data_IF_541060807388
#
_entry.id   IF_541060807388
#
_cell.length_a   1.000
_cell.length_b   1.000
_cell.length_c   1.000
_cell.angle_alpha   90.00
_cell.angle_beta   90.00
_cell.angle_gamma   90.00
#
_symmetry.space_group_name_H-M   'P 1'
#
loop_
_entity.id
_entity.type
_entity.pdbx_description
1 polymer ?
#
# COMPACT_ATOMS: atom_id res chain seq x y z
N UNK A 1 10.02 22.96 7.90
CA UNK A 1 9.54 22.92 9.05
C UNK A 1 9.41 22.26 9.86
N UNK A 2 10.05 22.09 11.52
CA UNK A 2 9.82 20.78 12.30
C UNK A 2 8.54 21.02 13.36
N UNK A 3 7.48 20.63 12.95
CA UNK A 3 6.63 20.71 13.57
C UNK A 3 6.99 20.02 15.42
N UNK A 4 6.23 20.67 16.27
CA UNK A 4 6.66 19.36 17.42
C UNK A 4 5.58 18.61 17.85
N UNK A 5 4.46 19.12 17.37
CA UNK A 5 3.06 17.78 17.07
C UNK A 5 2.98 17.29 15.95
N UNK A 6 2.03 16.21 16.07
CA UNK A 6 0.89 15.78 14.84
C UNK A 6 -0.11 17.44 14.36
N UNK A 7 -0.30 17.62 15.55
CA UNK A 7 -1.60 18.79 15.40
C UNK A 7 -0.84 19.97 14.01
N UNK A 8 0.42 20.30 15.00
CA UNK A 8 1.19 21.37 14.55
C UNK A 8 1.79 21.33 12.79
N UNK A 9 1.93 19.77 12.91
CA UNK A 9 2.37 19.23 11.43
C UNK A 9 1.31 19.79 10.59
N UNK A 10 -0.29 19.12 10.62
CA UNK A 10 -1.37 19.26 9.83
C UNK A 10 -1.63 21.10 9.74
N UNK A 11 -1.61 21.49 10.83
CA UNK A 11 -1.63 22.85 10.26
C UNK A 11 -0.50 23.60 9.38
N UNK A 12 0.65 23.82 9.95
CA UNK A 12 1.76 23.85 8.95
C UNK A 12 1.42 23.39 7.12
N UNK A 13 0.99 21.61 6.99
CA UNK A 13 0.84 21.54 5.79
C UNK A 13 -0.55 22.35 5.44
N UNK A 14 -1.13 22.44 5.72
CA UNK A 14 -2.30 23.09 5.83
C UNK A 14 -2.18 24.61 4.99
N UNK A 15 -1.85 25.52 5.85
CA UNK A 15 -1.27 26.65 5.74
C UNK A 15 -0.62 27.08 4.62
N UNK A 16 0.77 26.91 4.58
CA UNK A 16 1.81 26.81 3.62
C UNK A 16 1.62 25.37 2.21
N UNK A 17 0.72 24.73 2.74
CA UNK A 17 0.84 23.97 1.26
C UNK A 17 1.85 23.66 0.99
N UNK A 18 2.04 22.51 2.03
CA UNK A 18 3.51 21.93 2.54
C UNK A 18 3.57 20.77 2.46
N UNK A 19 4.23 19.64 1.52
CA UNK A 19 4.03 18.00 1.64
C UNK A 19 4.81 17.86 2.93
N UNK A 20 4.71 16.94 3.49
CA UNK A 20 5.13 16.01 4.22
C UNK A 20 6.44 15.62 4.05
N UNK A 21 7.40 14.90 4.60
CA UNK A 21 8.79 14.28 4.51
C UNK A 21 9.31 13.19 5.64
N UNK A 22 9.35 12.14 5.62
CA UNK A 22 9.90 11.80 6.42
C UNK A 22 11.07 10.97 5.32
N UNK A 23 11.23 10.20 5.58
CA UNK A 23 12.48 9.12 4.38
C UNK A 23 13.02 10.24 3.41
N UNK A 24 12.27 10.70 2.67
CA UNK A 24 12.97 11.88 1.54
C UNK A 24 12.68 10.52 0.19
N UNK A 25 13.06 9.44 0.44
CA UNK A 25 13.46 8.50 -0.72
C UNK A 25 12.42 8.32 -1.88
N UNK A 26 11.05 8.74 -2.27
CA UNK A 26 10.57 9.26 -3.32
C UNK A 26 10.66 10.30 -3.50
N UNK A 27 10.50 11.75 -2.45
CA UNK A 27 10.30 12.76 -2.65
C UNK A 27 11.40 13.51 -3.62
N UNK A 28 12.78 13.05 -2.84
CA UNK A 28 13.61 13.71 -3.30
C UNK A 28 14.13 13.39 -4.86
N UNK A 29 14.03 11.87 -5.31
CA UNK A 29 14.24 11.77 -6.71
C UNK A 29 13.08 11.79 -7.46
N UNK A 30 11.70 12.51 -6.77
CA UNK A 30 10.82 13.44 -7.95
C UNK A 30 11.07 14.24 -8.19
N UNK A 31 11.49 14.99 -7.30
CA UNK A 31 12.12 16.70 -6.83
C UNK A 31 13.01 17.52 -8.01
N UNK A 32 14.12 15.64 -8.09
CA UNK A 32 15.34 16.08 -9.07
C UNK A 32 15.00 15.91 -10.20
N UNK A 33 13.81 14.81 -10.72
CA UNK A 33 13.38 14.75 -12.01
C UNK A 33 12.77 15.43 -12.89
N UNK A 34 11.82 16.17 -12.03
CA UNK A 34 11.42 17.33 -12.23
C UNK A 34 11.46 18.62 -12.29
N UNK A 35 12.55 18.97 -11.76
CA UNK A 35 13.30 20.24 -11.52
C UNK A 35 12.79 20.93 -10.98
N UNK A 36 11.49 20.35 -9.65
CA UNK A 36 10.68 21.56 -8.80
C UNK A 36 10.88 20.41 -7.31
N UNK A 37 11.13 21.96 -6.63
CA UNK A 37 11.30 21.51 -5.15
C UNK A 37 10.25 22.86 -4.51
N UNK A 38 10.02 21.52 -3.81
CA UNK A 38 8.53 22.55 -2.91
C UNK A 38 9.57 23.88 -1.95
N UNK A 39 8.65 24.61 -1.92
CA UNK A 39 9.39 26.20 -1.54
C UNK A 39 9.70 25.86 0.26
N UNK A 40 8.44 24.78 0.62
CA UNK A 40 8.78 24.38 2.38
C UNK A 40 8.09 23.09 2.28
N UNK A 41 8.76 22.59 3.40
CA UNK A 41 8.62 21.23 3.55
C UNK A 41 8.34 21.00 5.28
N UNK A 42 7.52 19.93 5.63
CA UNK A 42 7.06 19.61 7.21
C UNK A 42 7.47 18.41 7.14
N UNK A 43 8.77 18.44 7.91
CA UNK A 43 9.57 16.72 8.42
C UNK A 43 8.59 16.52 9.63
N UNK A 44 8.29 15.22 9.55
CA UNK A 44 7.74 14.32 10.47
C UNK A 44 8.77 14.09 11.66
N UNK A 45 8.36 13.94 12.85
CA UNK A 45 8.75 13.43 13.76
C UNK A 45 8.73 11.86 13.62
N UNK A 46 9.83 11.44 13.93
CA UNK A 46 9.69 9.48 14.01
C UNK A 46 9.01 9.22 15.65
N UNK A 47 9.77 9.76 16.47
CA UNK A 47 9.33 9.88 17.93
C UNK A 47 8.30 10.47 18.25
N UNK A 48 7.28 11.06 17.63
CA UNK A 48 5.73 11.24 17.91
C UNK A 48 5.40 9.59 18.23
N UNK A 49 3.89 9.44 19.40
CA UNK A 49 3.54 8.27 20.04
C UNK A 49 2.51 7.84 18.81
N UNK A 50 2.97 6.43 18.59
CA UNK A 50 2.40 5.88 17.26
C UNK A 50 2.70 5.94 16.19
N UNK A 51 3.56 7.01 16.02
CA UNK A 51 3.72 7.08 14.55
C UNK A 51 4.66 6.15 13.91
N UNK A 52 5.78 5.04 14.99
CA UNK A 52 6.77 4.33 14.84
C UNK A 52 6.11 2.99 15.39
N UNK A 53 6.75 1.98 14.95
CA UNK A 53 6.83 1.12 15.09
C UNK A 53 5.48 -0.22 14.87
N UNK A 54 5.67 -1.44 15.72
CA UNK A 54 4.12 -2.34 14.89
C UNK A 54 3.61 -2.84 16.31
N UNK A 55 2.82 -2.99 16.80
CA UNK A 55 1.90 -3.28 17.79
C UNK A 55 0.94 -4.07 16.96
N UNK A 56 0.36 -5.58 17.73
CA UNK A 56 -0.57 -6.33 18.60
C UNK A 56 -1.91 -5.66 18.68
N UNK A 57 -2.84 -5.38 18.36
CA UNK A 57 -4.15 -4.93 18.90
C UNK A 57 -4.90 -6.05 19.19
N UNK A 58 -6.21 -5.98 19.17
CA UNK A 58 -7.39 -6.91 19.32
C UNK A 58 -7.96 -7.55 18.41
N UNK A 59 -7.99 -6.76 17.30
CA UNK A 59 -8.02 -6.91 15.66
C UNK A 59 -7.26 -6.79 14.61
N UNK A 60 -5.82 -7.15 15.15
CA UNK A 60 -4.22 -7.61 13.75
C UNK A 60 -3.42 -6.66 14.55
N UNK A 61 -2.67 -5.59 13.67
CA UNK A 61 -1.92 -5.03 13.74
C UNK A 61 -1.84 -3.59 13.59
N UNK A 62 -1.12 -2.73 14.46
CA UNK A 62 -0.98 -1.36 13.86
C UNK A 62 0.12 -1.00 13.64
N UNK A 63 0.52 -0.63 12.38
CA UNK A 63 1.70 -0.51 12.60
C UNK A 63 1.86 1.13 11.68
N UNK A 64 2.71 1.86 12.81
CA UNK A 64 3.23 3.33 12.24
C UNK A 64 3.39 3.58 11.20
N UNK A 65 3.21 4.49 10.82
CA UNK A 65 3.59 5.59 9.21
C UNK A 65 4.74 5.84 9.33
N UNK A 66 5.62 6.13 10.12
CA UNK A 66 6.85 6.45 9.76
C UNK A 66 7.69 5.36 10.46
N UNK A 67 7.36 4.01 10.79
CA UNK A 67 8.02 2.85 10.42
C UNK A 67 8.85 2.30 9.08
N UNK A 68 9.84 1.94 9.26
CA UNK A 68 11.27 2.05 7.69
C UNK A 68 10.45 0.53 7.57
N UNK A 69 10.63 0.63 6.24
CA UNK A 69 10.26 -1.07 4.88
C UNK A 69 11.24 -1.86 5.95
N UNK A 70 12.29 -1.16 6.15
CA UNK A 70 13.65 -2.35 6.60
C UNK A 70 12.97 -3.18 8.48
N UNK A 71 12.87 -2.27 9.55
CA UNK A 71 12.15 -2.43 10.10
C UNK A 71 10.74 -3.45 10.02
N UNK A 72 9.55 -3.10 9.15
CA UNK A 72 8.94 -3.75 9.02
C UNK A 72 9.21 -5.12 8.72
N UNK A 73 9.72 -5.55 7.70
CA UNK A 73 10.64 -6.52 7.16
C UNK A 73 11.46 -7.03 8.29
N UNK A 74 11.76 -7.10 9.10
CA UNK A 74 12.35 -8.01 10.19
C UNK A 74 11.82 -8.33 11.12
N UNK A 75 10.86 -7.31 11.61
CA UNK A 75 9.44 -7.19 12.90
C UNK A 75 8.99 -8.77 12.64
N UNK A 76 9.31 -9.54 14.13
CA UNK A 76 8.90 -10.94 14.50
C UNK A 76 6.78 -10.92 14.11
N UNK A 77 6.26 -9.96 14.49
CA UNK A 77 4.86 -9.71 13.86
C UNK A 77 4.56 -10.03 13.08
N UNK A 78 5.67 -9.25 12.06
CA UNK A 78 5.26 -9.04 10.69
C UNK A 78 5.46 -10.79 9.84
N UNK A 79 6.16 -11.12 10.31
CA UNK A 79 6.08 -12.42 10.00
C UNK A 79 5.68 -13.59 10.64
N UNK A 80 4.90 -13.07 11.70
CA UNK A 80 3.10 -13.80 12.23
C UNK A 80 2.46 -13.96 10.94
N UNK A 81 2.25 -12.45 11.24
CA UNK A 81 0.83 -11.71 10.00
C UNK A 81 0.76 -12.11 9.11
N UNK A 82 1.76 -11.92 8.49
CA UNK A 82 2.43 -11.78 7.04
C UNK A 82 3.51 -12.29 6.51
N UNK A 83 3.47 -13.87 6.07
CA UNK A 83 4.62 -14.26 5.75
C UNK A 83 5.17 -13.67 4.48
N UNK A 84 4.45 -13.60 3.68
CA UNK A 84 4.39 -12.95 2.11
C UNK A 84 5.21 -11.81 2.06
N UNK A 85 4.83 -10.88 3.15
CA UNK A 85 5.54 -9.30 3.01
C UNK A 85 6.80 -9.44 3.20
N UNK A 86 7.57 -10.04 3.95
CA UNK A 86 9.16 -10.48 3.96
C UNK A 86 9.76 -10.28 2.66
N UNK A 87 9.17 -11.30 1.50
CA UNK A 87 9.51 -11.41 0.33
C UNK A 87 9.11 -10.21 -0.33
N UNK A 88 8.49 -9.96 -0.49
CA UNK A 88 7.55 -8.35 -1.28
C UNK A 88 8.79 -7.35 -0.70
N UNK A 89 9.24 -6.76 0.07
CA UNK A 89 9.65 -6.00 0.58
C UNK A 89 11.45 -5.96 0.18
N UNK A 90 11.62 -7.25 0.16
CA UNK A 90 13.07 -7.60 -0.42
C UNK A 90 13.24 -7.07 -1.72
N UNK A 91 12.40 -7.09 -2.37
CA UNK A 91 12.30 -6.96 -3.93
C UNK A 91 11.39 -4.98 -3.96
N UNK A 92 11.34 -4.56 -2.83
CA UNK A 92 11.07 -3.26 -3.11
C UNK A 92 12.65 -2.39 -2.64
N UNK A 93 13.16 -1.93 -3.42
CA UNK A 93 14.54 -0.78 -3.62
C UNK A 93 15.76 -1.61 -2.81
N UNK A 94 16.39 -0.40 -2.95
CA UNK A 94 17.98 -1.37 -2.10
C UNK A 94 17.96 -1.03 -0.31
N UNK A 95 18.49 -1.92 -0.05
CA UNK A 95 18.90 -1.90 1.61
C UNK A 95 18.53 -0.35 2.04
N UNK A 96 19.94 0.70 1.32
CA UNK A 96 19.81 1.77 2.03
C UNK A 96 18.50 2.72 1.85
N UNK A 97 17.52 2.39 0.60
CA UNK A 97 16.35 3.03 0.28
C UNK A 97 15.32 2.05 1.59
N UNK A 98 15.16 1.08 1.43
CA UNK A 98 14.30 0.05 2.86
C UNK A 98 14.84 1.23 4.08
N UNK A 99 15.70 1.31 4.85
CA UNK A 99 16.25 1.99 5.52
C UNK A 99 15.50 3.62 6.51
N UNK A 100 15.76 3.80 4.99
CA UNK A 100 15.11 5.37 5.19
C UNK A 100 13.41 5.80 4.86
N UNK A 101 13.33 4.78 3.65
CA UNK A 101 11.58 4.47 3.54
C UNK A 101 10.79 4.06 4.52
N UNK A 102 9.32 4.55 4.48
CA UNK A 102 8.59 4.34 5.54
C UNK A 102 7.46 3.77 4.89
N UNK A 103 6.49 3.13 5.86
CA UNK A 103 5.53 2.27 5.23
C UNK A 103 4.25 3.20 4.60
N UNK A 104 4.24 4.50 5.56
CA UNK A 104 3.24 5.92 5.12
C UNK A 104 3.95 5.97 3.68
N UNK A 105 5.07 6.48 3.90
CA UNK A 105 5.77 7.27 2.70
C UNK A 105 5.51 6.34 0.94
N UNK A 106 5.63 5.14 1.44
CA UNK A 106 5.57 3.74 0.45
C UNK A 106 4.04 3.76 0.02
N UNK A 107 3.27 3.61 0.76
CA UNK A 107 1.43 4.04 0.64
C UNK A 107 1.32 4.94 -0.14
N UNK A 108 1.75 6.26 0.76
CA UNK A 108 0.80 7.45 0.08
C UNK A 108 1.64 8.12 -1.49
N UNK A 109 3.02 7.32 -1.96
CA UNK A 109 3.36 7.21 -2.80
C UNK A 109 2.92 6.40 -4.12
N UNK A 110 1.41 5.55 -4.00
CA UNK A 110 1.16 4.32 -4.46
C UNK A 110 2.35 3.22 -4.78
N UNK A 111 2.79 2.76 -3.92
CA UNK A 111 4.10 2.08 -3.82
C UNK A 111 3.69 0.85 -3.72
N UNK A 112 4.24 -0.11 -3.55
CA UNK A 112 3.89 -1.95 -3.30
C UNK A 112 2.92 -2.24 -2.10
N UNK A 113 3.74 -1.36 -1.21
CA UNK A 113 2.64 -1.85 -0.08
C UNK A 113 1.18 -1.36 -0.16
N UNK A 114 0.80 -0.70 -1.38
CA UNK A 114 -0.71 -0.51 -1.72
C UNK A 114 -1.54 -1.16 -2.01
N UNK A 115 -1.04 -2.12 -2.68
CA UNK A 115 -1.77 -3.67 -3.58
C UNK A 115 -1.94 -4.54 -2.41
N UNK A 116 -1.25 -4.58 -1.59
CA UNK A 116 -1.56 -5.44 -0.76
C UNK A 116 -2.19 -5.14 0.92
N UNK A 117 -2.13 -3.74 1.15
CA UNK A 117 -3.11 -2.86 2.12
C UNK A 117 -4.34 -3.01 1.51
N UNK A 118 -4.93 -2.83 0.25
CA UNK A 118 -6.20 -2.26 -0.08
C UNK A 118 -6.32 -4.12 -0.29
N UNK A 119 -5.80 -4.71 -0.67
CA UNK A 119 -6.49 -6.71 -0.64
C UNK A 119 -6.61 -6.82 0.99
N UNK A 120 -6.37 -6.64 1.60
CA UNK A 120 -6.20 -6.99 3.19
C UNK A 120 -7.00 -5.98 4.16
N UNK A 121 -8.13 -4.97 2.82
CA UNK A 121 -9.20 -4.06 3.44
C UNK A 121 -8.85 -3.34 5.09
N UNK A 122 -7.45 -3.03 4.50
CA UNK A 122 -6.74 -1.89 5.81
C UNK A 122 -7.47 -0.77 6.24
N UNK A 123 -7.50 -0.58 7.35
CA UNK A 123 -7.92 1.03 7.61
C UNK A 123 -6.40 1.50 8.20
N UNK A 124 -6.72 3.14 8.20
CA UNK A 124 -5.93 4.36 7.89
C UNK A 124 -6.09 4.59 9.56
N UNK A 125 -5.26 5.47 10.32
CA UNK A 125 -5.52 5.87 11.54
C UNK A 125 -5.02 7.56 11.20
N UNK A 126 -5.51 8.31 10.77
CA UNK A 126 -5.47 9.65 10.25
C UNK A 126 -5.65 10.56 11.32
N UNK A 127 -4.43 11.52 11.23
CA UNK A 127 -4.71 13.40 12.14
C UNK A 127 -5.14 14.54 10.96
N UNK A 128 -6.37 14.68 10.99
CA UNK A 128 -6.87 16.02 10.42
C UNK A 128 -7.23 17.10 11.37
N UNK A 129 -8.12 17.66 10.87
CA UNK A 129 -8.01 19.35 11.18
C UNK A 129 -9.03 19.39 12.78
N UNK A 130 -10.10 18.19 12.60
CA UNK A 130 -10.84 17.86 13.68
C UNK A 130 -10.59 17.20 14.64
N UNK A 131 -9.06 15.97 14.61
CA UNK A 131 -8.85 15.48 15.34
C UNK A 131 -8.36 14.13 14.58
N UNK A 132 -7.92 12.82 15.50
CA UNK A 132 -7.50 11.41 14.90
C UNK A 132 -8.89 10.95 13.99
N UNK A 133 -8.86 10.39 13.02
CA UNK A 133 -9.99 9.63 12.33
C UNK A 133 -9.88 8.48 12.12
N UNK A 134 -9.88 6.92 12.09
CA UNK A 134 -10.00 5.81 11.30
C UNK A 134 -11.09 5.76 10.65
N UNK A 135 -10.46 4.94 9.39
CA UNK A 135 -11.33 4.92 8.10
C UNK A 135 -10.21 4.03 6.90
N UNK A 136 -11.05 2.92 6.34
CA UNK A 136 -10.82 2.14 5.22
C UNK A 136 -9.94 2.99 4.12
N UNK A 137 -8.73 2.33 4.10
CA UNK A 137 -7.57 2.69 3.13
C UNK A 137 -7.96 2.88 1.84
N UNK A 138 -8.90 2.12 1.29
CA UNK A 138 -9.49 2.45 -0.17
C UNK A 138 -10.52 3.76 0.15
N UNK A 139 -10.89 4.42 0.70
CA UNK A 139 -12.08 5.10 1.01
C UNK A 139 -11.14 6.42 1.26
N UNK A 140 -10.16 6.02 2.03
CA UNK A 140 -9.05 7.51 1.86
C UNK A 140 -8.22 7.83 0.96
N UNK A 141 -7.79 6.54 0.14
CA UNK A 141 -7.18 7.17 -1.49
C UNK A 141 -8.44 7.92 -1.93
N UNK A 142 -9.30 7.76 -1.94
CA UNK A 142 -10.69 8.18 -3.11
C UNK A 142 -10.77 9.83 -2.04
N UNK A 143 -10.65 9.81 -1.15
CA UNK A 143 -11.33 11.02 -0.27
C UNK A 143 -10.14 12.08 0.16
N UNK A 144 -9.05 11.56 0.19
CA UNK A 144 -7.99 12.27 1.18
C UNK A 144 -7.85 13.86 0.83
N UNK A 145 -8.27 14.15 2.38
CA UNK A 145 -8.22 15.59 2.53
C UNK A 145 -6.79 16.41 2.34
N UNK A 146 -6.20 17.34 1.85
CA UNK A 146 -5.21 17.91 1.97
C UNK A 146 -5.02 18.40 3.30
N UNK A 147 -3.62 18.12 3.72
CA UNK A 147 -2.94 18.62 4.99
C UNK A 147 -3.25 17.30 5.77
N UNK A 148 -3.82 16.46 5.08
CA UNK A 148 -4.32 14.93 6.42
C UNK A 148 -3.11 14.43 6.63
N UNK A 149 -2.33 14.17 7.82
CA UNK A 149 -1.46 13.20 8.41
C UNK A 149 -1.45 11.46 8.95
N UNK A 150 -1.61 10.86 7.88
CA UNK A 150 -1.29 9.19 8.20
C UNK A 150 -0.44 9.06 9.33
N UNK A 151 -1.32 8.51 10.72
CA UNK A 151 -0.66 8.07 12.00
C UNK A 151 -0.12 6.80 11.70
N UNK A 152 -1.08 5.76 11.51
CA UNK A 152 -0.86 4.35 11.48
C UNK A 152 -1.23 3.53 10.44
N UNK A 153 -1.06 2.59 10.27
CA UNK A 153 -1.92 1.48 9.31
C UNK A 153 -2.51 0.11 10.17
N UNK A 154 -4.15 0.21 10.09
CA UNK A 154 -4.49 -0.95 11.16
C UNK A 154 -4.80 -2.00 10.08
N UNK A 155 -4.05 -2.93 10.21
CA UNK A 155 -3.98 -4.46 9.48
C UNK A 155 -4.59 -5.51 10.23
N UNK A 156 -6.05 -6.13 9.77
CA UNK A 156 -6.52 -6.92 10.31
C UNK A 156 -6.17 -8.19 10.92
N UNK A 157 -6.38 -9.13 11.73
CA UNK A 157 -5.97 -10.13 11.98
C UNK A 157 -5.73 -11.62 10.76
N UNK A 158 -4.93 -11.85 9.74
CA UNK A 158 -4.79 -12.48 8.77
C UNK A 158 -3.91 -13.63 9.17
N UNK A 159 -3.97 -13.75 10.04
CA UNK A 159 -3.05 -15.27 10.67
C UNK A 159 -3.88 -16.70 9.78
N UNK A 160 -3.59 -16.88 9.23
CA UNK A 160 -4.60 -18.46 8.47
C UNK A 160 -5.38 -17.98 7.41
N UNK A 161 -4.88 -16.68 6.99
CA UNK A 161 -5.71 -16.29 5.54
C UNK A 161 -4.38 -16.73 4.18
N UNK A 162 -4.75 -17.07 2.87
CA UNK A 162 -3.81 -17.30 2.00
C UNK A 162 -3.49 -15.77 1.17
N UNK A 163 -2.77 -15.38 1.38
CA UNK A 163 -2.12 -14.31 0.84
C UNK A 163 -1.05 -14.25 -0.45
N UNK A 164 -1.15 -13.58 -1.22
CA UNK A 164 0.02 -14.32 -2.77
C UNK A 164 0.07 -12.46 -3.20
N UNK A 165 1.24 -12.17 -2.62
CA UNK A 165 1.42 -11.22 -3.36
C UNK A 165 3.08 -11.03 -4.47
N UNK A 166 2.83 -10.32 -5.50
CA UNK A 166 3.97 -10.39 -6.83
C UNK A 166 3.92 -9.14 -7.27
N UNK A 167 5.35 -9.00 -7.50
CA UNK A 167 5.71 -7.82 -8.22
C UNK A 167 6.48 -7.75 -9.63
N UNK A 168 6.47 -6.76 -10.55
CA UNK A 168 6.80 -6.74 -11.26
C UNK A 168 7.44 -5.70 -11.64
N UNK A 169 8.75 -5.53 -12.23
CA UNK A 169 9.25 -4.65 -11.98
C UNK A 169 10.53 -4.19 -14.17
N UNK A 170 10.85 -3.11 -13.85
CA UNK A 170 11.50 -3.14 -15.24
C UNK A 170 13.03 -4.20 -14.91
N UNK A 171 13.58 -4.57 -13.95
CA UNK A 171 14.56 -5.57 -13.62
C UNK A 171 14.21 -6.46 -12.29
N UNK A 172 14.93 -7.59 -12.24
CA UNK A 172 14.74 -8.52 -11.15
C UNK A 172 14.73 -7.45 -9.74
N UNK A 173 16.04 -7.25 -9.47
CA UNK A 173 16.53 -6.17 -8.45
C UNK A 173 16.53 -4.78 -8.39
N UNK A 174 15.87 -4.17 -7.01
CA UNK A 174 16.15 -2.82 -6.78
C UNK A 174 15.64 -2.32 -7.92
N UNK A 175 14.31 -2.42 -8.64
CA UNK A 175 13.53 -1.48 -9.51
C UNK A 175 12.58 -0.86 -9.30
N UNK A 176 12.01 0.28 -10.15
CA UNK A 176 11.00 0.61 -9.97
C UNK A 176 9.90 -0.02 -10.07
N UNK A 177 8.91 0.14 -9.61
CA UNK A 177 7.54 -0.40 -9.51
C UNK A 177 6.55 -0.33 -11.00
N UNK A 178 6.59 -1.49 -11.88
CA UNK A 178 5.35 -1.23 -13.07
C UNK A 178 4.36 -2.23 -12.64
N UNK A 179 4.08 -3.33 -12.10
CA UNK A 179 2.89 -3.76 -11.30
C UNK A 179 3.32 -4.37 -9.66
N UNK A 180 2.52 -4.52 -8.78
CA UNK A 180 2.17 -5.01 -7.99
C UNK A 180 0.84 -6.01 -7.62
N UNK A 181 0.88 -6.82 -7.59
CA UNK A 181 -0.47 -7.25 -7.67
C UNK A 181 -0.56 -8.10 -5.93
N UNK A 182 -1.87 -8.28 -5.41
CA UNK A 182 -1.98 -8.58 -4.56
C UNK A 182 -3.31 -9.36 -4.59
N UNK A 183 -3.47 -10.57 -3.66
CA UNK A 183 -4.24 -11.77 -3.82
C UNK A 183 -4.71 -12.23 -2.25
N UNK A 184 -6.00 -12.22 -2.23
CA UNK A 184 -5.94 -12.18 -0.43
C UNK A 184 -7.27 -13.60 -0.28
N UNK A 185 -7.40 -14.92 0.50
CA UNK A 185 -8.28 -15.74 0.44
C UNK A 185 -8.54 -15.50 1.82
N UNK A 186 -9.80 -14.69 2.70
CA UNK A 186 -10.06 -14.50 4.17
C UNK A 186 -10.48 -16.17 4.68
N UNK A 187 -10.58 -16.56 4.22
CA UNK A 187 -11.43 -18.06 4.15
C UNK A 187 -13.11 -18.05 3.73
N UNK A 188 -13.33 -17.09 3.63
CA UNK A 188 -14.51 -16.81 3.26
C UNK A 188 -14.68 -16.26 1.68
N UNK A 189 -14.15 -14.93 0.95
CA UNK A 189 -14.48 -14.17 0.05
C UNK A 189 -12.89 -14.16 -0.50
N UNK A 190 -12.52 -13.59 -1.83
CA UNK A 190 -10.99 -13.23 -2.29
C UNK A 190 -11.30 -11.98 -2.63
N UNK A 191 -10.03 -11.06 -2.35
CA UNK A 191 -10.18 -9.62 -2.66
C UNK A 191 -8.60 -9.33 -3.12
N UNK A 192 -8.92 -9.02 -4.16
CA UNK A 192 -7.99 -8.18 -5.34
C UNK A 192 -7.67 -7.14 -5.26
N UNK A 193 -6.22 -7.16 -5.37
CA UNK A 193 -5.68 -5.61 -5.95
C UNK A 193 -4.76 -4.94 -6.25
N UNK A 194 -4.09 -3.90 -7.24
CA UNK A 194 -2.99 -3.85 -7.99
C UNK A 194 -2.47 -2.52 -7.27
N UNK A 195 -1.10 -2.14 -7.65
CA UNK A 195 -0.77 -1.08 -7.51
C UNK A 195 0.50 -0.72 -8.92
N UNK A 196 1.07 0.29 -8.81
CA UNK A 196 2.03 0.54 -10.15
C UNK A 196 1.90 1.51 -10.93
N UNK A 197 2.51 1.64 -12.26
CA UNK A 197 2.09 2.56 -13.19
C UNK A 197 0.81 3.28 -13.68
N UNK A 198 -0.30 1.74 -13.50
CA UNK A 198 -2.14 2.69 -13.79
C UNK A 198 -2.67 3.03 -11.77
N UNK A 199 -1.41 3.50 -11.20
CA UNK A 199 -1.93 3.83 -9.77
C UNK A 199 -2.58 2.37 -8.91
N UNK A 200 -2.86 3.14 -7.19
CA UNK A 200 -3.57 1.70 -6.66
C UNK A 200 -5.16 1.41 -6.86
N UNK A 201 -5.63 0.04 -6.43
CA UNK A 201 -6.85 -0.15 -7.16
C UNK A 201 -7.09 -1.45 -6.30
N UNK A 202 -8.26 -1.66 -6.20
CA UNK A 202 -9.15 -2.81 -5.32
C UNK A 202 -10.00 -3.16 -6.62
N UNK A 203 -10.11 -4.45 -7.10
CA UNK A 203 -10.83 -4.75 -8.62
C UNK A 203 -12.23 -5.80 -7.55
N UNK A 204 -13.05 -4.67 -7.02
CA UNK A 204 -14.26 -5.12 -6.60
C UNK A 204 -15.08 -5.71 -7.58
N UNK A 205 -15.11 -5.26 -8.78
CA UNK A 205 -16.15 -5.82 -9.55
C UNK A 205 -15.79 -7.45 -10.30
N UNK A 206 -14.37 -7.75 -10.11
CA UNK A 206 -13.68 -9.07 -10.22
C UNK A 206 -13.93 -9.78 -8.91
N UNK A 207 -13.64 -8.92 -8.01
CA UNK A 207 -14.07 -10.01 -6.88
C UNK A 207 -15.44 -9.99 -6.48
N UNK A 208 -16.92 -9.11 -7.06
CA UNK A 208 -18.15 -9.79 -7.62
C UNK A 208 -17.96 -10.77 -7.80
N UNK A 209 -18.19 -11.02 -9.01
CA UNK A 209 -18.00 -11.53 -10.34
C UNK A 209 -17.55 -13.18 -9.19
N UNK A 210 -16.65 -13.39 -8.72
CA UNK A 210 -15.84 -14.41 -7.66
C UNK A 210 -16.72 -15.42 -6.76
N UNK A 211 -16.95 -14.03 -6.25
CA UNK A 211 -18.06 -14.52 -5.29
C UNK A 211 -19.51 -15.38 -5.62
N UNK A 212 -19.76 -14.55 -6.92
CA UNK A 212 -21.28 -14.41 -7.18
C UNK A 212 -21.12 -15.99 -8.18
N UNK A 213 -20.52 -16.30 -9.01
CA UNK A 213 -20.05 -17.36 -10.51
C UNK A 213 -19.84 -18.49 -9.65
N UNK A 214 -18.75 -18.08 -8.54
CA UNK A 214 -16.92 -19.43 -8.26
C UNK A 214 -16.37 -18.75 -9.31
N UNK A 215 -15.17 -19.79 -9.01
CA UNK A 215 -13.88 -19.60 -10.20
C UNK A 215 -14.39 -20.52 -11.24
N UNK A 216 -14.91 -20.70 -12.07
CA UNK A 216 -15.75 -21.45 -13.03
C UNK A 216 -14.61 -21.82 -14.29
N UNK A 217 -14.03 -20.47 -14.91
CA UNK A 217 -13.54 -19.92 -15.76
C UNK A 217 -12.42 -19.21 -15.84
N UNK A 218 -11.13 -19.49 -16.27
CA UNK A 218 -10.14 -17.92 -16.14
C UNK A 218 -10.43 -17.03 -17.48
N UNK A 219 -10.81 -17.50 -18.43
CA UNK A 219 -11.34 -17.04 -19.44
C UNK A 219 -12.07 -15.98 -19.40
N UNK A 220 -13.42 -16.28 -18.73
CA UNK A 220 -14.53 -15.04 -18.43
C UNK A 220 -13.69 -13.58 -17.30
N UNK A 221 -13.13 -14.20 -16.93
CA UNK A 221 -12.06 -13.88 -15.20
C UNK A 221 -11.58 -12.45 -16.10
N UNK A 222 -11.07 -12.94 -17.21
CA UNK A 222 -9.75 -12.05 -18.39
C UNK A 222 -10.21 -10.60 -18.94
N UNK A 223 -12.13 -11.08 -19.15
CA UNK A 223 -12.31 -9.38 -20.14
C UNK A 223 -12.59 -9.11 -18.86
N UNK A 224 -13.54 -9.15 -17.64
CA UNK A 224 -13.79 -8.64 -16.55
C UNK A 224 -12.33 -7.49 -15.86
N UNK A 225 -11.42 -8.66 -15.38
CA UNK A 225 -9.52 -7.92 -15.36
C UNK A 225 -9.71 -6.62 -16.13
N UNK A 226 -9.22 -6.95 -17.56
CA UNK A 226 -9.20 -6.33 -18.56
C UNK A 226 -9.59 -4.89 -18.26
N UNK A 227 -11.03 -4.95 -18.51
CA UNK A 227 -11.67 -3.92 -18.48
C UNK A 227 -11.60 -2.89 -17.01
N UNK A 228 -11.83 -3.80 -16.08
CA UNK A 228 -11.65 -3.11 -14.36
C UNK A 228 -10.27 -2.61 -14.64
N UNK A 229 -9.31 -3.12 -14.56
CA UNK A 229 -7.57 -2.34 -15.11
C UNK A 229 -7.55 -1.15 -16.16
N UNK A 230 -8.35 -1.21 -17.33
CA UNK A 230 -8.60 0.02 -18.15
C UNK A 230 -9.21 0.95 -17.40
N UNK A 231 -10.55 0.60 -16.54
CA UNK A 231 -11.13 2.09 -15.57
C UNK A 231 -10.21 2.72 -14.77
N UNK A 232 -9.32 1.59 -14.01
CA UNK A 232 -8.35 2.50 -13.10
C UNK A 232 -7.16 2.82 -13.41
N UNK A 233 -7.15 3.23 -14.98
CA UNK A 233 -6.52 4.11 -15.58
C UNK A 233 -4.61 3.02 -15.67
N UNK A 234 -5.14 1.81 -16.32
CA UNK A 234 -3.90 0.92 -16.65
C UNK A 234 -4.38 0.97 -18.45
N UNK A 235 -3.70 1.95 -18.92
CA UNK A 235 -4.09 1.72 -20.62
C UNK A 235 -3.16 1.16 -20.98
N UNK A 236 -1.84 0.22 -20.78
CA UNK A 236 -0.87 -0.42 -21.34
C UNK A 236 -1.32 -1.78 -21.79
N UNK A 237 -1.59 -1.87 -22.91
CA UNK A 237 -2.38 -3.63 -22.84
C UNK A 237 -1.82 -4.39 -22.22
N UNK A 238 -0.32 -4.11 -22.73
CA UNK A 238 1.01 -5.54 -22.51
C UNK A 238 0.84 -5.67 -20.96
N UNK A 239 1.46 -4.26 -19.87
CA UNK A 239 1.15 -4.42 -18.88
C UNK A 239 -0.02 -5.33 -18.30
N UNK A 240 -1.17 -4.57 -18.61
CA UNK A 240 -2.91 -5.34 -18.03
C UNK A 240 -2.77 -6.92 -18.40
N UNK A 241 -1.95 -7.25 -19.56
CA UNK A 241 -1.73 -9.04 -19.81
C UNK A 241 -1.12 -9.79 -18.43
N UNK A 242 -0.07 -8.81 -18.46
CA UNK A 242 1.13 -9.41 -17.21
C UNK A 242 0.45 -8.96 -16.08
N UNK A 243 -0.32 -8.23 -15.68
CA UNK A 243 -1.13 -8.26 -14.27
C UNK A 243 -2.11 -9.29 -14.45
N UNK A 244 -3.31 -9.22 -15.48
CA UNK A 244 -4.09 -10.60 -15.64
C UNK A 244 -3.09 -11.79 -15.01
N UNK A 245 -2.31 -12.29 -16.02
CA UNK A 245 -1.14 -13.48 -15.32
C UNK A 245 -0.93 -13.29 -13.98
N UNK A 246 -0.25 -12.52 -13.50
CA UNK A 246 -0.20 -12.54 -11.98
C UNK A 246 -1.48 -12.63 -10.85
N UNK A 247 -2.06 -12.04 -11.45
CA UNK A 247 -3.47 -11.97 -10.49
C UNK A 247 -4.51 -13.86 -10.72
N UNK A 248 -4.16 -14.17 -11.76
CA UNK A 248 -4.37 -15.67 -12.32
C UNK A 248 -3.39 -16.70 -11.14
N UNK A 249 -2.36 -16.52 -11.31
CA UNK A 249 -1.39 -16.93 -10.44
C UNK A 249 -1.21 -16.78 -9.04
N UNK A 250 -1.55 -15.72 -8.50
CA UNK A 250 -1.95 -14.95 -7.12
C UNK A 250 -3.35 -16.36 -6.57
N UNK A 251 -4.19 -15.72 -7.30
CA UNK A 251 -5.52 -16.97 -6.88
C UNK A 251 -5.48 -18.45 -6.92
N UNK A 252 -4.80 -19.23 -8.22
CA UNK A 252 -4.19 -20.60 -7.50
C UNK A 252 -3.64 -20.41 -6.22
N UNK A 253 -2.62 -19.49 -6.17
CA UNK A 253 -2.04 -20.00 -4.84
C UNK A 253 -3.06 -20.15 -3.46
N UNK A 254 -3.77 -18.72 -3.59
CA UNK A 254 -4.44 -18.63 -2.51
C UNK A 254 -5.65 -19.40 -2.38
N UNK A 255 -5.82 -20.46 -3.19
CA UNK A 255 -7.28 -21.17 -3.17
C UNK A 255 -7.10 -22.64 -3.00
N UNK A 256 -5.49 -22.84 -3.12
CA UNK A 256 -5.18 -23.96 -2.94
C UNK A 256 -4.75 -24.45 -1.40
N UNK A 257 -4.80 -23.49 -0.90
CA UNK A 257 -4.45 -23.90 0.23
C UNK A 257 -5.45 -23.50 1.35
N UNK A 258 -7.55 -22.99 0.83
CA UNK A 258 -8.26 -22.71 1.40
C UNK A 258 -8.97 -24.28 1.64
#
# INVERSE_FOLDING_TARGET
>A
MRPESPRQAVSFAKRFRAPYIAGGTWLQPSCERDRQWPAQLVVLNPDWPAFRGIRETDGGLSIGALTTLDELAHHPLTALYLPPLNGLIKRVAGPGVRHLGTVGGNLLAGGDLSALALALDTEVDVVGGKGSNRRPLARWFQDRPAGDLLRSVIVPDCRGWGVSVEKLGYRERFSPTRATVACVHDGQQVQLAVCGEGGPGRLMVTEAMLRDEGIRELTDLAIVVDSELETLGWHDTRLRLAVRRMLESGLMEVTRGA
#
